data_IF_502395899423
#
_entry.id   IF_502395899423
#
_cell.length_a   1.000
_cell.length_b   1.000
_cell.length_c   1.000
_cell.angle_alpha   90.00
_cell.angle_beta   90.00
_cell.angle_gamma   90.00
#
_symmetry.space_group_name_H-M   'P 1'
#
loop_
_entity.id
_entity.type
_entity.pdbx_description
1 polymer ?
#
# COMPACT_ATOMS: atom_id res chain seq x y z
N UNK A 1 -21.96 -6.59 38.62
CA UNK A 1 -21.91 -6.51 37.52
C UNK A 1 -22.43 -8.00 36.98
N UNK A 2 -23.37 -8.00 35.84
CA UNK A 2 -23.76 -9.00 35.64
C UNK A 2 -23.31 -9.69 34.41
N UNK A 3 -22.36 -9.32 33.65
CA UNK A 3 -21.47 -10.46 32.88
C UNK A 3 -19.85 -10.35 33.70
N UNK A 4 -19.23 -11.70 33.19
CA UNK A 4 -18.08 -11.85 33.75
C UNK A 4 -16.50 -10.66 32.94
N UNK A 5 -17.09 -10.51 31.61
CA UNK A 5 -16.17 -9.99 30.28
C UNK A 5 -17.07 -8.76 29.57
N UNK A 6 -16.43 -8.31 29.08
CA UNK A 6 -17.50 -7.07 28.16
C UNK A 6 -17.31 -6.77 26.63
N UNK A 7 -15.38 -6.74 26.93
CA UNK A 7 -14.59 -5.99 25.54
C UNK A 7 -13.69 -7.12 25.19
N UNK A 8 -13.97 -7.35 23.47
CA UNK A 8 -12.96 -7.99 23.18
C UNK A 8 -12.96 -7.44 21.13
N UNK A 9 -12.53 -6.53 21.01
CA UNK A 9 -12.08 -6.26 19.69
C UNK A 9 -11.94 -7.52 18.63
N UNK A 10 -12.76 -7.84 18.19
CA UNK A 10 -12.50 -8.81 16.85
C UNK A 10 -12.50 -7.99 15.42
N UNK A 11 -12.27 -9.02 14.65
CA UNK A 11 -12.43 -8.40 12.97
C UNK A 11 -13.41 -8.26 12.59
N UNK A 12 -13.85 -6.72 11.99
CA UNK A 12 -14.94 -6.82 11.61
C UNK A 12 -15.35 -6.33 10.22
N UNK A 13 -14.06 -7.33 9.40
CA UNK A 13 -14.03 -7.06 8.04
C UNK A 13 -15.62 -6.52 7.13
N UNK A 14 -16.76 -7.92 7.40
CA UNK A 14 -17.87 -7.68 6.56
C UNK A 14 -18.74 -6.63 6.87
N UNK A 15 -18.72 -6.20 8.62
CA UNK A 15 -19.41 -5.03 9.15
C UNK A 15 -19.04 -3.73 8.70
N UNK A 16 -17.89 -3.79 8.87
CA UNK A 16 -16.99 -2.55 8.04
C UNK A 16 -17.48 -2.17 6.71
N UNK A 17 -17.08 -3.15 6.31
CA UNK A 17 -17.47 -3.05 4.93
C UNK A 17 -18.94 -2.64 4.65
N UNK A 18 -19.62 -2.69 5.03
CA UNK A 18 -20.78 -2.49 5.31
C UNK A 18 -21.19 -1.56 5.08
N UNK A 19 -20.74 -0.59 6.75
CA UNK A 19 -20.89 0.75 7.17
C UNK A 19 -20.04 1.57 6.24
N UNK A 20 -18.87 1.01 5.58
CA UNK A 20 -17.73 2.08 4.87
C UNK A 20 -17.02 2.36 5.95
N UNK A 21 -16.76 1.96 7.19
CA UNK A 21 -16.09 2.08 7.86
C UNK A 21 -14.27 1.29 7.87
N UNK A 22 -13.09 1.94 7.71
CA UNK A 22 -11.88 1.00 8.36
C UNK A 22 -12.26 -0.32 9.16
N UNK A 23 -11.55 -1.12 9.09
CA UNK A 23 -11.43 -2.77 9.67
C UNK A 23 -11.00 -2.53 11.03
N UNK A 24 -11.84 -2.57 11.96
CA UNK A 24 -11.40 -2.51 13.68
C UNK A 24 -10.36 -1.55 14.08
N UNK A 25 -9.63 -1.75 14.88
CA UNK A 25 -8.99 -1.08 15.19
C UNK A 25 -7.11 -0.84 14.08
N UNK A 26 -7.32 -1.33 12.94
CA UNK A 26 -6.18 -1.07 11.60
C UNK A 26 -6.14 0.13 11.27
N UNK A 27 -4.83 1.01 10.97
CA UNK A 27 -4.64 1.43 10.03
C UNK A 27 -5.14 1.03 8.40
N UNK A 28 -5.12 2.00 7.82
CA UNK A 28 -5.21 1.92 6.42
C UNK A 28 -4.60 1.29 5.78
N UNK A 29 -4.70 0.00 4.98
CA UNK A 29 -4.54 -1.04 4.38
C UNK A 29 -3.25 -0.33 3.35
N UNK A 30 -4.38 0.36 2.26
CA UNK A 30 -3.89 1.14 0.92
C UNK A 30 -4.69 2.33 0.98
N UNK A 31 -4.46 3.57 0.35
CA UNK A 31 -5.30 4.65 0.17
C UNK A 31 -6.29 4.29 -1.10
N UNK A 32 -6.17 3.42 -1.73
CA UNK A 32 -6.82 3.06 -3.15
C UNK A 32 -6.76 1.32 -3.22
N UNK A 33 -7.86 1.38 -3.23
CA UNK A 33 -7.88 -1.08 -3.42
C UNK A 33 -9.05 -1.11 -4.84
N UNK A 34 -9.07 -2.01 -4.96
CA UNK A 34 -9.93 -2.72 -6.35
C UNK A 34 -10.80 -3.43 -5.47
N UNK A 35 -11.67 -3.53 -5.67
CA UNK A 35 -13.23 -4.52 -5.13
C UNK A 35 -13.53 -5.00 -6.27
N UNK A 36 -13.92 -6.18 -6.05
CA UNK A 36 -14.35 -7.05 -7.19
C UNK A 36 -15.78 -7.01 -6.77
N UNK A 37 -16.56 -7.21 -7.76
CA UNK A 37 -17.97 -7.70 -7.66
C UNK A 37 -18.96 -8.30 -8.94
N UNK A 38 -19.71 -8.89 -8.61
CA UNK A 38 -20.36 -9.97 -9.79
C UNK A 38 -20.19 -8.93 -11.15
N UNK A 39 -20.58 -7.28 -11.27
CA UNK A 39 -20.57 -6.76 -11.89
C UNK A 39 -19.04 -6.51 -12.40
N UNK A 40 -18.23 -6.81 -11.66
CA UNK A 40 -17.06 -6.30 -12.56
C UNK A 40 -15.70 -5.84 -11.34
N UNK A 41 -14.69 -5.28 -11.61
CA UNK A 41 -13.99 -4.84 -10.69
C UNK A 41 -13.64 -3.26 -10.78
N UNK A 42 -14.01 -2.70 -9.39
CA UNK A 42 -14.33 -1.29 -8.95
C UNK A 42 -12.72 -0.70 -7.98
N UNK A 43 -12.01 0.48 -8.86
CA UNK A 43 -11.45 1.14 -7.80
C UNK A 43 -12.09 2.17 -6.97
N UNK A 44 -11.85 1.51 -5.42
CA UNK A 44 -12.09 2.27 -4.26
C UNK A 44 -11.15 2.94 -4.06
N UNK A 45 -11.12 4.50 -3.87
CA UNK A 45 -10.36 5.84 -2.91
C UNK A 45 -10.37 5.70 -1.55
N UNK A 46 -9.72 5.84 -0.37
CA UNK A 46 -10.00 6.90 0.69
C UNK A 46 -10.53 7.53 0.65
N UNK A 47 -12.02 7.62 1.05
CA UNK A 47 -13.14 8.59 1.09
C UNK A 47 -12.23 10.23 1.25
N UNK A 48 -11.99 9.69 2.58
CA UNK A 48 -11.13 11.08 3.35
C UNK A 48 -10.04 11.37 2.88
N UNK A 49 -9.48 11.02 1.91
CA UNK A 49 -8.16 10.96 1.18
C UNK A 49 -8.92 12.37 0.49
N UNK A 50 -9.95 11.32 -0.64
CA UNK A 50 -10.70 11.77 -1.99
C UNK A 50 -11.14 13.37 -1.53
N UNK A 51 -11.59 13.69 -0.25
CA UNK A 51 -11.95 14.45 0.35
C UNK A 51 -11.15 16.12 0.19
N UNK A 52 -10.11 15.51 1.02
CA UNK A 52 -9.50 16.52 0.88
C UNK A 52 -8.20 16.95 0.25
N UNK A 53 -7.89 15.77 -0.85
CA UNK A 53 -7.59 16.55 -2.40
C UNK A 53 -8.29 17.23 -3.22
N UNK A 54 -10.10 16.97 -2.88
CA UNK A 54 -10.57 17.94 -3.48
C UNK A 54 -10.59 19.18 -3.36
N UNK A 55 -10.47 19.63 -2.15
CA UNK A 55 -10.87 20.45 -1.21
C UNK A 55 -9.70 21.45 -1.75
N UNK A 56 -8.14 20.82 -1.98
CA UNK A 56 -7.31 21.70 -2.43
C UNK A 56 -6.52 21.66 -3.90
N UNK A 57 -8.20 21.17 -4.59
CA UNK A 57 -7.53 21.07 -5.95
C UNK A 57 -6.59 20.24 -7.18
N UNK A 58 -6.26 19.57 -6.19
CA UNK A 58 -5.36 18.47 -6.86
C UNK A 58 -5.76 16.99 -7.27
N UNK A 59 -7.65 17.00 -6.77
CA UNK A 59 -7.87 15.71 -7.73
C UNK A 59 -8.13 15.88 -8.66
N UNK A 60 -7.36 14.47 -9.35
CA UNK A 60 -7.26 14.41 -10.94
C UNK A 60 -6.95 12.70 -11.55
N UNK A 61 -7.52 12.45 -12.94
CA UNK A 61 -7.00 10.89 -13.62
C UNK A 61 -5.79 11.14 -13.01
N UNK A 62 -4.23 11.84 -13.08
CA UNK A 62 -3.25 11.51 -13.20
C UNK A 62 -3.22 11.26 -11.99
N UNK A 63 -3.57 11.79 -10.64
CA UNK A 63 -3.15 11.67 -9.48
C UNK A 63 -3.63 10.47 -8.55
N UNK A 64 -4.88 10.09 -9.12
CA UNK A 64 -5.31 9.07 -9.18
C UNK A 64 -4.15 7.63 -9.87
N UNK A 65 -3.89 7.69 -11.09
CA UNK A 65 -3.21 7.07 -11.61
C UNK A 65 -1.62 6.74 -10.69
N UNK A 66 -1.12 7.51 -10.51
CA UNK A 66 0.44 7.98 -9.44
C UNK A 66 -0.11 6.91 -8.22
N UNK A 67 -1.59 7.55 -7.78
CA UNK A 67 -1.94 6.81 -6.19
C UNK A 67 -1.78 5.41 -6.48
N UNK A 68 -2.66 4.90 -7.67
CA UNK A 68 -2.27 3.17 -8.24
C UNK A 68 -0.78 3.03 -8.45
N UNK A 69 0.20 3.33 -8.94
CA UNK A 69 1.11 3.44 -9.39
C UNK A 69 1.90 3.02 -8.42
N UNK A 70 2.15 4.03 -6.95
CA UNK A 70 2.36 3.61 -5.78
C UNK A 70 1.45 2.81 -4.92
N UNK A 71 0.90 1.68 -4.91
CA UNK A 71 0.08 0.88 -4.28
C UNK A 71 -0.72 1.19 -3.65
N UNK A 72 -1.45 2.88 -3.55
CA UNK A 72 -1.95 3.32 -2.50
C UNK A 72 -0.72 4.41 -1.60
N UNK A 73 -0.14 4.14 -1.37
CA UNK A 73 0.80 5.36 -1.09
C UNK A 73 0.42 6.72 -1.51
N UNK A 74 1.12 7.81 -1.03
CA UNK A 74 1.15 8.72 -0.67
C UNK A 74 2.13 10.06 -0.66
N UNK A 75 3.22 9.04 -0.05
CA UNK A 75 4.40 9.82 0.49
C UNK A 75 5.22 10.09 -0.44
N UNK A 76 5.56 9.83 -1.74
CA UNK A 76 6.53 10.41 -3.10
C UNK A 76 5.46 10.90 -3.91
N UNK A 77 4.45 11.49 -3.54
CA UNK A 77 4.17 12.42 -4.55
C UNK A 77 4.41 13.82 -3.73
N UNK A 78 4.91 14.61 -5.02
CA UNK A 78 5.45 15.80 -3.92
C UNK A 78 4.03 16.85 -4.42
N UNK A 79 3.18 17.12 -5.38
CA UNK A 79 2.33 17.85 -4.98
C UNK A 79 1.66 17.72 -3.54
N UNK A 80 1.62 16.42 -2.86
CA UNK A 80 1.19 16.53 -1.56
C UNK A 80 1.40 17.14 -0.59
N UNK A 81 0.57 18.26 0.62
CA UNK A 81 1.10 18.44 1.51
C UNK A 81 2.19 17.42 2.72
N UNK A 82 3.08 17.75 3.40
CA UNK A 82 3.19 17.40 4.08
C UNK A 82 2.36 16.52 5.74
N UNK A 83 1.39 17.48 5.66
CA UNK A 83 0.38 17.31 6.96
C UNK A 83 -0.52 15.83 6.69
N UNK A 84 -0.72 15.68 5.34
CA UNK A 84 -1.74 15.10 4.74
C UNK A 84 -0.94 13.91 4.68
N UNK A 85 0.31 14.00 3.77
CA UNK A 85 1.42 12.86 3.80
C UNK A 85 0.92 11.77 5.48
N UNK A 86 1.39 12.80 6.29
CA UNK A 86 1.40 12.62 8.05
C UNK A 86 0.03 11.82 8.17
N UNK A 87 -0.79 12.18 8.08
CA UNK A 87 -2.55 11.61 7.79
C UNK A 87 -2.62 10.37 7.31
N UNK A 88 -2.69 10.53 6.14
CA UNK A 88 -2.87 9.26 5.53
C UNK A 88 -1.44 8.16 5.67
N UNK A 89 -0.66 8.34 6.41
CA UNK A 89 0.36 6.80 5.88
C UNK A 89 -0.47 5.09 5.82
N UNK A 90 -0.24 4.52 5.28
CA UNK A 90 -0.48 3.16 4.77
C UNK A 90 -0.12 2.24 6.55
N UNK A 91 -0.64 1.51 6.38
CA UNK A 91 0.07 0.32 7.77
C UNK A 91 1.24 -0.03 7.60
N UNK A 92 2.15 -0.11 6.16
CA UNK A 92 3.51 -0.23 5.66
C UNK A 92 4.53 1.04 5.63
N UNK A 93 4.05 1.75 6.11
CA UNK A 93 4.32 3.10 6.31
C UNK A 93 4.47 3.80 7.84
N UNK A 94 4.03 3.00 8.74
CA UNK A 94 3.97 2.72 10.32
C UNK A 94 4.96 1.74 10.91
N UNK A 95 4.97 2.32 12.17
CA UNK A 95 6.35 1.65 13.12
C UNK A 95 5.03 0.45 13.29
N UNK A 96 5.11 -0.84 13.05
CA UNK A 96 4.68 -1.73 13.98
C UNK A 96 5.12 -1.71 15.64
N UNK A 97 5.92 -1.70 15.83
CA UNK A 97 6.44 -1.00 17.56
C UNK A 97 5.45 -0.24 18.30
N UNK A 98 4.63 1.03 17.22
CA UNK A 98 3.67 1.89 17.78
C UNK A 98 2.22 1.45 17.36
N UNK A 99 2.30 0.86 16.89
CA UNK A 99 0.81 -0.08 16.69
C UNK A 99 0.53 -1.30 17.72
N UNK A 100 1.70 -1.91 18.28
CA UNK A 100 1.72 -2.66 19.76
C UNK A 100 1.36 -2.06 20.77
N UNK A 101 2.62 -0.74 20.98
CA UNK A 101 2.07 0.62 22.27
C UNK A 101 0.47 0.56 22.09
N UNK A 102 0.36 0.81 20.84
CA UNK A 102 -1.13 1.37 20.87
C UNK A 102 -2.26 0.43 21.66
N UNK A 103 -1.53 -1.06 21.08
CA UNK A 103 -2.45 -2.23 21.17
C UNK A 103 -2.30 -2.70 23.14
N UNK A 104 -1.29 -2.51 23.24
CA UNK A 104 -0.53 -2.38 25.15
C UNK A 104 -1.68 -0.85 25.87
N UNK A 105 -1.47 -0.41 25.31
CA UNK A 105 -2.30 1.36 25.83
C UNK A 105 -3.56 1.02 26.30
N UNK A 106 -4.13 0.76 24.75
CA UNK A 106 -5.35 0.25 24.77
C UNK A 106 -5.76 -1.20 25.44
N UNK A 107 -5.24 -2.13 25.65
CA UNK A 107 -5.30 -3.69 26.62
C UNK A 107 -5.19 -2.87 27.78
N UNK A 108 -5.54 -1.97 28.52
CA UNK A 108 -5.45 -2.16 29.89
C UNK A 108 -6.93 -1.81 30.20
N UNK A 109 -7.93 -1.77 28.88
CA UNK A 109 -9.43 -1.40 29.16
C UNK A 109 -10.06 -2.46 28.58
N UNK A 110 -9.69 -3.81 28.33
CA UNK A 110 -9.79 -4.93 27.55
C UNK A 110 -9.54 -5.47 28.35
N UNK A 111 -11.12 -6.60 28.81
CA UNK A 111 -10.95 -7.61 30.07
C UNK A 111 -10.56 -8.91 29.35
N UNK A 112 -11.18 -8.97 28.15
CA UNK A 112 -10.70 -10.21 26.83
C UNK A 112 -9.11 -9.86 26.33
N UNK A 113 -9.14 -9.91 24.72
CA UNK A 113 -8.12 -9.58 23.95
C UNK A 113 -8.40 -9.07 22.92
N UNK A 114 -7.91 -8.68 21.91
CA UNK A 114 -7.73 -7.93 20.55
C UNK A 114 -7.06 -8.64 19.38
N UNK A 115 -7.88 -8.94 18.69
CA UNK A 115 -7.37 -9.54 17.17
C UNK A 115 -6.35 -8.58 16.79
N UNK A 116 -5.37 -8.60 17.03
CA UNK A 116 -4.27 -7.44 16.23
C UNK A 116 -3.00 -8.10 15.25
N UNK A 117 -3.30 -7.41 13.78
CA UNK A 117 -2.67 -8.19 13.13
C UNK A 117 -1.24 -7.38 12.50
N UNK A 118 -0.30 -7.79 12.68
CA UNK A 118 1.16 -7.41 12.33
C UNK A 118 1.68 -6.95 10.70
N UNK A 119 1.88 -5.60 10.44
CA UNK A 119 2.52 -5.93 8.97
C UNK A 119 3.62 -5.42 9.17
N UNK A 120 4.62 -6.65 8.00
CA UNK A 120 5.98 -6.32 8.10
C UNK A 120 6.13 -6.76 6.63
N UNK A 121 6.89 -5.43 6.03
CA UNK A 121 7.93 -6.04 4.49
C UNK A 121 9.14 -6.56 4.85
N UNK A 122 9.76 -7.31 3.87
CA UNK A 122 10.60 -8.21 4.36
C UNK A 122 10.87 -8.90 5.72
N UNK A 123 10.28 -9.79 5.86
CA UNK A 123 10.37 -10.57 7.50
C UNK A 123 11.46 -11.33 7.80
N UNK A 124 12.09 -11.24 8.70
CA UNK A 124 13.31 -11.98 8.91
C UNK A 124 13.37 -12.58 10.73
N UNK A 125 14.47 -13.41 10.65
CA UNK A 125 14.26 -13.72 11.69
C UNK A 125 14.27 -12.98 13.23
N UNK A 126 15.05 -12.34 12.63
CA UNK A 126 15.13 -11.11 13.81
C UNK A 126 14.54 -10.11 14.38
N UNK A 127 13.55 -9.61 13.20
CA UNK A 127 12.21 -8.76 13.16
C UNK A 127 11.45 -9.49 13.78
N UNK A 128 10.44 -10.47 13.47
CA UNK A 128 9.65 -11.69 13.72
C UNK A 128 10.14 -11.81 15.56
N UNK A 129 11.17 -12.35 15.74
CA UNK A 129 11.54 -12.45 17.45
C UNK A 129 11.58 -11.10 18.02
N UNK A 130 12.22 -10.08 17.59
CA UNK A 130 12.00 -8.77 18.25
C UNK A 130 10.81 -8.27 18.57
N UNK A 131 10.00 -8.39 17.55
CA UNK A 131 8.45 -8.19 17.51
C UNK A 131 7.36 -8.87 18.77
N UNK A 132 7.44 -10.53 18.77
CA UNK A 132 7.41 -11.31 19.62
C UNK A 132 7.27 -10.68 20.48
N UNK A 133 8.66 -10.65 20.92
CA UNK A 133 9.52 -10.82 22.59
C UNK A 133 9.17 -9.04 22.95
N UNK A 134 8.70 -8.11 21.96
CA UNK A 134 8.23 -6.92 22.70
C UNK A 134 6.91 -6.71 23.04
N UNK A 135 6.23 -7.65 22.05
CA UNK A 135 4.47 -7.75 22.35
C UNK A 135 4.43 -8.49 23.81
N UNK A 136 5.03 -9.70 24.12
CA UNK A 136 4.62 -10.11 25.37
C UNK A 136 5.77 -9.44 26.49
N UNK A 137 6.81 -8.73 26.57
CA UNK A 137 7.02 -7.79 27.27
C UNK A 137 6.27 -6.68 27.80
N UNK A 138 5.62 -6.35 26.79
CA UNK A 138 4.07 -5.27 27.01
C UNK A 138 3.35 -6.23 27.62
N UNK A 139 2.86 -6.79 28.12
CA UNK A 139 1.74 -7.72 28.83
C UNK A 139 0.52 -7.89 27.46
N UNK A 140 0.64 -7.63 26.09
CA UNK A 140 -0.36 -8.62 25.26
C UNK A 140 -0.79 -9.69 25.49
N UNK A 141 -2.54 -10.34 25.78
CA UNK A 141 -2.69 -11.18 25.82
C UNK A 141 -2.68 -11.91 24.52
N UNK A 142 -2.85 -11.73 22.95
CA UNK A 142 -2.76 -11.43 21.75
C UNK A 142 -1.81 -10.79 21.23
N UNK A 143 -0.36 -11.35 20.93
CA UNK A 143 0.74 -10.48 20.63
C UNK A 143 0.76 -10.47 19.09
N UNK A 144 0.26 -11.44 18.37
CA UNK A 144 -0.23 -11.59 17.01
C UNK A 144 -1.44 -12.44 16.37
N UNK A 145 -2.07 -12.15 15.76
CA UNK A 145 -3.06 -12.76 14.65
C UNK A 145 -2.98 -12.97 13.93
N UNK A 146 -3.00 -12.37 12.42
CA UNK A 146 -2.05 -12.65 10.99
C UNK A 146 -1.04 -11.73 10.74
N UNK A 147 -0.08 -12.68 10.48
CA UNK A 147 1.04 -11.78 9.63
C UNK A 147 1.21 -11.62 8.67
N UNK A 148 0.94 -9.65 8.23
CA UNK A 148 0.50 -9.46 7.00
C UNK A 148 2.26 -8.85 6.14
N UNK A 149 2.32 -10.31 5.19
CA UNK A 149 3.63 -9.83 4.52
C UNK A 149 3.26 -8.84 2.77
N UNK A 150 4.22 -7.83 2.16
CA UNK A 150 4.60 -7.95 1.08
C UNK A 150 5.28 -8.63 0.47
N UNK A 151 4.93 -8.91 -0.93
CA UNK A 151 5.67 -9.55 -1.59
C UNK A 151 7.07 -8.65 -2.48
N UNK A 152 8.15 -9.05 -2.35
CA UNK A 152 9.71 -8.14 -2.31
C UNK A 152 9.54 -7.29 -3.48
N UNK A 153 8.90 -7.59 -4.67
CA UNK A 153 8.65 -6.98 -6.09
C UNK A 153 6.96 -7.03 -6.61
N UNK A 154 6.48 -5.79 -6.59
CA UNK A 154 5.08 -5.85 -7.59
C UNK A 154 5.03 -6.30 -8.47
N UNK A 155 4.04 -6.46 -8.90
CA UNK A 155 3.33 -7.11 -9.82
C UNK A 155 3.67 -5.65 -11.01
N UNK A 156 4.07 -6.47 -12.27
CA UNK A 156 4.11 -5.38 -13.79
C UNK A 156 2.64 -4.81 -13.37
N UNK A 157 2.36 -3.32 -13.63
CA UNK A 157 0.96 -2.93 -13.82
C UNK A 157 0.77 -2.36 -15.56
N UNK A 158 0.33 -3.75 -16.48
CA UNK A 158 -0.04 -3.26 -17.09
C UNK A 158 -0.93 -1.90 -17.91
N UNK A 159 -1.39 -2.11 -16.64
CA UNK A 159 -3.07 -1.40 -17.13
C UNK A 159 -2.49 0.53 -16.96
N UNK A 160 -1.31 1.04 -16.33
CA UNK A 160 -0.82 2.28 -16.30
C UNK A 160 0.20 2.93 -17.49
N UNK A 161 0.50 2.22 -18.68
CA UNK A 161 1.76 2.55 -19.53
C UNK A 161 0.73 2.92 -20.51
N UNK A 162 -0.61 2.02 -20.72
CA UNK A 162 -1.51 2.54 -21.85
C UNK A 162 -1.81 4.06 -21.70
N UNK A 163 -2.25 4.15 -20.38
CA UNK A 163 -2.14 5.85 -20.79
C UNK A 163 -0.93 7.03 -20.43
N UNK A 164 0.16 6.65 -19.70
CA UNK A 164 1.86 7.21 -20.52
C UNK A 164 2.53 6.98 -21.84
N UNK A 165 1.94 5.83 -22.00
CA UNK A 165 2.50 5.92 -23.88
C UNK A 165 1.72 6.86 -24.88
N UNK A 166 0.79 7.50 -24.55
CA UNK A 166 0.11 8.65 -25.23
C UNK A 166 0.97 9.67 -25.42
N UNK A 167 2.40 9.46 -25.33
CA UNK A 167 2.88 10.94 -25.93
C UNK A 167 3.59 9.45 -26.92
N UNK A 168 2.82 10.96 -27.89
CA UNK A 168 3.49 10.29 -29.82
C UNK A 168 4.85 9.37 -29.93
N UNK A 169 4.81 8.47 -30.06
CA UNK A 169 6.20 8.11 -30.97
C UNK A 169 6.35 8.84 -32.02
N UNK A 170 7.20 10.11 -32.12
CA UNK A 170 7.96 10.21 -33.38
C UNK A 170 8.02 9.29 -34.23
N UNK A 171 7.28 9.12 -35.25
CA UNK A 171 7.91 7.81 -36.23
C UNK A 171 9.32 8.19 -36.71
N UNK A 172 10.37 7.99 -36.09
CA UNK A 172 11.48 7.81 -36.79
C UNK A 172 11.69 7.63 -38.55
N UNK A 173 11.97 8.87 -39.06
CA UNK A 173 11.78 9.03 -40.66
C UNK A 173 12.54 7.87 -41.14
N UNK A 174 12.42 7.30 -42.47
CA UNK A 174 12.85 5.94 -43.13
C UNK A 174 14.35 6.27 -43.35
N UNK A 175 14.64 7.32 -43.33
CA UNK A 175 16.37 7.69 -43.71
C UNK A 175 17.42 7.22 -42.13
N UNK A 176 16.39 7.89 -41.15
CA UNK A 176 17.40 7.43 -39.85
C UNK A 176 16.85 5.79 -39.35
N UNK A 177 16.18 5.14 -39.57
CA UNK A 177 16.11 3.70 -39.75
C UNK A 177 17.59 3.10 -40.86
N UNK A 178 17.69 4.03 -41.77
CA UNK A 178 18.28 3.31 -42.83
C UNK A 178 19.91 3.74 -42.41
N UNK A 179 20.24 4.69 -41.60
CA UNK A 179 21.48 5.25 -40.94
C UNK A 179 21.66 4.25 -39.85
N UNK A 180 21.03 4.28 -38.48
CA UNK A 180 21.00 2.86 -37.94
C UNK A 180 21.61 1.43 -38.53
N UNK A 181 20.93 1.07 -39.44
CA UNK A 181 21.09 -0.21 -40.38
C UNK A 181 22.54 -0.27 -40.71
N UNK A 182 22.96 1.20 -41.38
CA UNK A 182 24.29 1.24 -42.37
C UNK A 182 25.22 0.99 -41.16
N UNK A 183 24.96 1.57 -40.16
CA UNK A 183 26.25 1.64 -38.62
C UNK A 183 26.52 0.52 -38.10
N UNK A 184 25.14 -0.47 -38.19
CA UNK A 184 25.49 -1.93 -37.76
C UNK A 184 26.35 -2.95 -38.60
N UNK A 185 26.60 -2.29 -39.88
CA UNK A 185 26.70 -3.74 -40.93
C UNK A 185 28.38 -3.16 -40.80
N UNK A 186 28.76 -1.95 -40.87
CA UNK A 186 30.56 -1.65 -40.77
C UNK A 186 31.02 -1.43 -39.98
N UNK A 187 30.45 -2.03 -38.37
CA UNK A 187 31.19 -2.28 -37.29
C UNK A 187 30.42 -3.64 -36.18
N UNK A 188 30.61 -4.85 -36.80
CA UNK A 188 29.44 -5.91 -35.91
C UNK A 188 30.72 -5.83 -34.63
N UNK A 189 31.42 -5.59 -34.43
CA UNK A 189 31.98 -5.93 -32.92
C UNK A 189 31.63 -4.47 -31.87
N UNK A 190 30.74 -3.65 -32.17
CA UNK A 190 30.47 -2.64 -31.08
C UNK A 190 29.20 -3.04 -30.67
N UNK A 191 28.37 -3.63 -30.82
CA UNK A 191 27.32 -4.07 -30.68
C UNK A 191 27.20 -5.23 -29.52
N UNK A 192 27.58 -4.68 -28.13
CA UNK A 192 27.50 -4.92 -27.04
C UNK A 192 25.90 -5.22 -26.35
N UNK A 193 24.95 -5.70 -26.88
CA UNK A 193 23.60 -5.35 -26.67
C UNK A 193 22.38 -6.74 -26.69
N UNK A 194 23.40 -7.76 -27.14
CA UNK A 194 22.62 -9.61 -27.55
C UNK A 194 23.06 -10.10 -26.41
N UNK A 195 23.23 -10.08 -25.12
CA UNK A 195 23.84 -10.88 -24.13
C UNK A 195 23.30 -10.76 -22.69
N UNK A 196 21.95 -11.28 -22.24
CA UNK A 196 21.02 -11.30 -20.76
C UNK A 196 19.66 -11.11 -21.42
#
# INVERSE_FOLDING_TARGET
VRNSLLVAPMPTASTSQILGNSECFEPYTSNIYTRRVLSGEFIVVNKHLLRDLNKLGLWNDDMKNRIMAANGSIQNIDEIPQNLKEIYKTVWEIKQRTLIDMAADRGAFICQSQSLNVFMENPNFAKLTSMHFHAWRKGLKTGMYYLRTKAARDAIKFTLERAASQGNPTAKTAEEQQAEISCSLDNPDACESCSG
#
